data_IF_941116249693
#
_entry.id   IF_941116249693
#
_cell.length_a   1.000
_cell.length_b   1.000
_cell.length_c   1.000
_cell.angle_alpha   90.00
_cell.angle_beta   90.00
_cell.angle_gamma   90.00
#
_symmetry.space_group_name_H-M   'P 1'
#
loop_
_entity.id
_entity.type
_entity.pdbx_description
1 polymer ?
#
# COMPACT_ATOMS: atom_id res chain seq x y z
N UNK A 1 -18.40 -12.81 -5.22
CA UNK A 1 -16.67 -13.62 -5.59
C UNK A 1 -16.78 -13.56 -7.18
N UNK A 2 -15.19 -12.57 -7.70
CA UNK A 2 -15.07 -12.14 -8.72
C UNK A 2 -14.03 -13.68 -8.56
N UNK A 3 -14.56 -14.21 -9.79
CA UNK A 3 -13.84 -15.43 -10.61
C UNK A 3 -12.17 -14.75 -10.59
N UNK A 4 -11.01 -15.00 -9.58
CA UNK A 4 -9.92 -14.35 -9.58
C UNK A 4 -9.07 -15.28 -10.86
N UNK A 5 -8.97 -16.34 -11.01
CA UNK A 5 -7.66 -16.63 -11.97
C UNK A 5 -7.88 -16.10 -13.29
N UNK A 6 -6.18 -15.72 -13.91
CA UNK A 6 -6.38 -14.79 -15.14
C UNK A 6 -6.54 -13.60 -14.94
N UNK A 7 -7.22 -12.80 -14.10
CA UNK A 7 -6.98 -11.69 -14.25
C UNK A 7 -5.66 -10.86 -13.91
N UNK A 8 -5.81 -9.59 -14.72
CA UNK A 8 -4.71 -8.85 -14.63
C UNK A 8 -4.50 -8.24 -13.43
N UNK A 9 -3.39 -8.04 -13.04
CA UNK A 9 -3.12 -7.27 -11.67
C UNK A 9 -1.91 -6.41 -11.51
N UNK A 10 -2.01 -5.18 -11.29
CA UNK A 10 -0.78 -4.55 -11.60
C UNK A 10 -0.76 -4.25 -9.60
N UNK A 11 0.27 -3.77 -9.26
CA UNK A 11 1.11 -3.90 -7.96
C UNK A 11 1.78 -2.34 -7.76
N UNK A 12 1.71 -1.14 -7.54
CA UNK A 12 2.27 -0.10 -7.84
C UNK A 12 2.83 0.19 -6.47
N UNK A 13 4.40 0.41 -6.17
CA UNK A 13 5.08 0.71 -5.55
C UNK A 13 5.21 -0.76 -4.53
N UNK A 14 5.64 -2.32 -5.47
CA UNK A 14 5.63 -3.05 -4.91
C UNK A 14 6.89 -3.48 -4.04
N UNK A 15 7.50 -2.82 -4.32
CA UNK A 15 9.28 -2.86 -3.42
C UNK A 15 9.29 -4.33 -3.65
N UNK A 16 9.66 -4.90 -2.34
CA UNK A 16 10.15 -6.31 -2.48
C UNK A 16 9.46 -7.35 -2.86
N UNK A 17 8.14 -7.20 -3.15
CA UNK A 17 7.28 -7.96 -3.83
C UNK A 17 6.41 -8.45 -2.51
N UNK A 18 6.22 -8.48 -2.08
CA UNK A 18 5.61 -9.68 -0.69
C UNK A 18 3.75 -8.80 -0.95
N UNK A 19 3.08 -7.99 -1.47
CA UNK A 19 2.11 -8.46 -1.86
C UNK A 19 1.54 -8.45 -3.13
N UNK A 20 2.20 -8.72 -4.55
CA UNK A 20 2.68 -9.22 -5.48
C UNK A 20 2.28 -10.63 -5.45
N UNK A 21 3.48 -10.99 -4.32
CA UNK A 21 3.27 -12.63 -4.49
C UNK A 21 2.16 -13.09 -3.88
N UNK A 22 1.39 -12.65 -2.75
CA UNK A 22 -0.09 -12.95 -2.00
C UNK A 22 -0.92 -13.34 -3.37
N UNK A 23 -0.80 -11.88 -4.41
CA UNK A 23 -1.44 -11.85 -5.64
C UNK A 23 -1.61 -12.93 -6.67
N UNK A 24 -0.03 -13.05 -6.87
CA UNK A 24 0.01 -14.51 -7.52
C UNK A 24 0.07 -15.93 -6.87
N UNK A 25 -0.55 -15.96 -5.85
CA UNK A 25 -0.73 -17.41 -5.04
C UNK A 25 -1.98 -17.43 -5.51
N UNK A 26 -2.85 -16.47 -5.00
CA UNK A 26 -4.27 -16.22 -5.68
C UNK A 26 -4.69 -16.32 -6.51
N UNK A 27 -3.64 -16.37 -7.69
CA UNK A 27 -3.78 -16.65 -9.62
C UNK A 27 -4.46 -15.90 -9.93
N UNK A 28 -3.93 -14.32 -9.73
CA UNK A 28 -3.73 -13.20 -10.59
C UNK A 28 -2.34 -13.29 -11.36
N UNK A 29 -2.69 -12.93 -12.50
CA UNK A 29 -1.13 -12.46 -13.35
C UNK A 29 -1.24 -11.00 -13.02
N UNK A 30 0.50 -11.14 -12.27
CA UNK A 30 0.87 -9.76 -11.48
C UNK A 30 1.78 -9.12 -12.50
N UNK A 31 1.43 -8.14 -12.31
CA UNK A 31 2.68 -6.74 -12.86
C UNK A 31 3.16 -6.26 -11.74
N UNK A 32 4.33 -6.00 -11.03
CA UNK A 32 4.79 -5.26 -10.17
C UNK A 32 5.71 -4.14 -10.93
N UNK A 33 5.81 -2.93 -10.08
CA UNK A 33 6.28 -1.59 -10.42
C UNK A 33 6.91 -1.10 -9.19
N UNK A 34 7.93 -0.39 -9.44
CA UNK A 34 8.55 0.12 -8.13
C UNK A 34 9.82 0.84 -8.81
N UNK A 35 9.89 2.42 -8.22
CA UNK A 35 10.82 3.54 -8.71
C UNK A 35 12.59 2.56 -8.23
N UNK A 36 12.76 1.99 -7.04
CA UNK A 36 13.58 0.91 -6.36
C UNK A 36 14.41 -0.15 -7.07
N UNK A 37 15.15 -0.35 -7.73
CA UNK A 37 15.90 -1.60 -8.82
C UNK A 37 16.05 -2.71 -7.80
N UNK A 38 17.15 -2.03 -6.71
CA UNK A 38 17.31 -3.18 -5.38
C UNK A 38 16.42 -3.67 -5.02
N UNK A 39 14.99 -3.08 -4.84
CA UNK A 39 13.47 -3.46 -4.24
C UNK A 39 13.05 -4.82 -5.52
N UNK A 40 13.41 -4.05 -6.41
CA UNK A 40 12.82 -5.39 -7.45
C UNK A 40 13.93 -6.37 -7.60
N UNK A 41 15.19 -5.94 -7.61
CA UNK A 41 16.11 -7.42 -7.38
C UNK A 41 16.05 -8.07 -6.11
N UNK A 42 15.35 -7.71 -5.08
CA UNK A 42 14.84 -8.90 -4.19
C UNK A 42 13.45 -9.42 -4.72
N UNK A 43 12.52 -8.30 -5.31
CA UNK A 43 11.67 -9.26 -5.66
C UNK A 43 11.40 -10.14 -6.12
N UNK A 44 12.23 -9.86 -7.79
CA UNK A 44 12.61 -11.27 -8.95
C UNK A 44 13.06 -12.21 -8.02
N UNK A 45 14.16 -12.11 -7.18
CA UNK A 45 14.67 -13.28 -6.22
C UNK A 45 13.54 -14.33 -5.49
N UNK A 46 13.45 -13.44 -4.53
CA UNK A 46 12.09 -14.30 -4.05
C UNK A 46 10.97 -14.47 -4.24
N UNK A 47 10.38 -14.07 -5.70
CA UNK A 47 9.26 -14.91 -6.74
C UNK A 47 10.05 -16.13 -7.46
N UNK A 48 11.15 -16.02 -7.68
CA UNK A 48 12.06 -17.31 -8.13
C UNK A 48 12.04 -18.46 -7.04
N UNK A 49 12.39 -17.74 -6.07
CA UNK A 49 12.70 -18.79 -4.83
C UNK A 49 11.36 -19.67 -4.44
N UNK A 50 10.32 -18.79 -4.64
CA UNK A 50 8.94 -19.67 -4.59
C UNK A 50 7.98 -20.02 -5.55
N UNK A 51 8.58 -19.81 -6.81
CA UNK A 51 8.31 -20.25 -7.99
C UNK A 51 6.97 -20.23 -8.69
N UNK A 52 6.86 -18.27 -8.33
CA UNK A 52 6.57 -17.58 -8.77
C UNK A 52 6.56 -17.10 -10.27
N UNK A 53 5.42 -16.69 -11.13
CA UNK A 53 5.63 -15.98 -12.51
C UNK A 53 5.29 -14.35 -12.11
N UNK A 54 6.27 -13.61 -11.71
CA UNK A 54 5.52 -12.03 -11.61
C UNK A 54 6.37 -11.44 -12.57
N UNK A 55 5.86 -10.63 -13.33
CA UNK A 55 6.72 -9.33 -14.15
C UNK A 55 6.88 -8.08 -13.40
N UNK A 56 7.93 -7.92 -12.53
CA UNK A 56 8.76 -6.76 -12.10
C UNK A 56 9.48 -5.68 -13.14
N UNK A 57 8.90 -4.42 -13.41
CA UNK A 57 9.43 -3.81 -13.41
C UNK A 57 9.52 -2.14 -13.26
N UNK A 58 10.81 -1.37 -13.60
CA UNK A 58 10.90 0.04 -12.84
C UNK A 58 10.45 1.20 -13.39
N UNK A 59 10.08 1.67 -12.51
CA UNK A 59 8.93 3.11 -13.25
C UNK A 59 8.23 3.59 -11.51
N UNK A 60 7.65 4.62 -12.34
CA UNK A 60 6.67 5.77 -11.05
C UNK A 60 5.73 5.38 -11.39
N UNK A 61 4.76 5.60 -9.84
CA UNK A 61 3.07 5.49 -10.24
C UNK A 61 2.72 6.54 -10.92
N UNK A 62 3.69 7.78 -11.21
CA UNK A 62 3.11 9.28 -11.71
C UNK A 62 3.17 8.85 -13.30
N UNK A 63 3.47 7.77 -13.41
CA UNK A 63 4.11 7.72 -15.65
C UNK A 63 4.26 6.47 -15.04
N UNK A 64 2.62 5.57 -15.49
CA UNK A 64 3.14 4.13 -15.38
C UNK A 64 3.17 3.70 -17.13
N UNK A 65 4.12 2.40 -17.17
CA UNK A 65 4.29 2.29 -18.92
C UNK A 65 3.82 1.66 -19.61
N UNK A 66 2.14 1.68 -18.92
CA UNK A 66 1.65 0.62 -19.11
C UNK A 66 0.26 1.26 -20.22
N UNK A 67 -0.10 0.39 -21.47
CA UNK A 67 -1.60 1.23 -22.03
C UNK A 67 -2.60 1.34 -21.47
N UNK A 68 -3.70 2.36 -21.83
CA UNK A 68 -5.13 2.43 -20.96
C UNK A 68 -5.97 0.89 -20.83
N UNK A 69 -6.66 0.59 -20.31
CA UNK A 69 -7.24 -0.65 -19.82
C UNK A 69 -6.90 -1.50 -19.52
N UNK A 70 -5.36 -1.96 -19.20
CA UNK A 70 -4.54 -2.90 -19.26
C UNK A 70 -5.19 -3.78 -18.27
N UNK A 71 -5.46 -3.18 -17.11
CA UNK A 71 -5.55 -3.95 -15.90
C UNK A 71 -7.01 -4.19 -14.98
N UNK A 72 -7.44 -5.46 -15.18
CA UNK A 72 -8.53 -5.43 -13.91
C UNK A 72 -8.79 -5.06 -12.39
N UNK A 73 -7.78 -5.28 -12.07
CA UNK A 73 -7.06 -4.67 -10.57
C UNK A 73 -6.01 -4.25 -10.57
N UNK A 74 -6.16 -2.93 -9.69
CA UNK A 74 -4.56 -1.98 -9.35
C UNK A 74 -4.84 -1.90 -7.98
N UNK A 75 -3.25 -2.42 -7.42
CA UNK A 75 -3.15 -2.59 -5.87
C UNK A 75 -2.27 -0.90 -5.84
N UNK A 76 -2.39 -0.56 -4.85
CA UNK A 76 -1.29 0.86 -4.49
C UNK A 76 -1.08 0.88 -3.27
N UNK A 77 0.02 0.33 -2.12
CA UNK A 77 -0.31 -0.14 -0.24
C UNK A 77 0.70 0.03 -0.43
N UNK A 78 0.62 1.11 0.78
CA UNK A 78 1.74 1.83 1.75
C UNK A 78 2.86 3.15 0.89
N UNK A 79 2.13 3.66 -0.01
CA UNK A 79 2.98 4.19 -1.41
C UNK A 79 2.36 5.76 -1.25
N UNK A 80 1.10 5.68 -0.94
CA UNK A 80 0.39 7.51 -1.66
C UNK A 80 0.75 8.43 -1.02
N UNK A 81 1.41 8.33 0.14
CA UNK A 81 1.66 9.01 1.11
C UNK A 81 3.40 9.27 1.25
N UNK A 82 3.94 8.35 -0.16
CA UNK A 82 5.48 8.39 -0.40
C UNK A 82 5.32 9.41 -1.89
N UNK A 83 4.51 9.41 -2.48
CA UNK A 83 4.51 10.01 -4.13
C UNK A 83 4.30 11.57 -3.65
N UNK A 84 5.06 11.67 -5.05
CA UNK A 84 5.52 13.45 -5.39
C UNK A 84 4.01 14.06 -5.79
N UNK A 85 3.28 13.45 -6.47
CA UNK A 85 2.14 13.71 -6.97
C UNK A 85 0.85 12.61 -7.33
N UNK A 86 0.38 12.84 -5.54
CA UNK A 86 -1.10 11.95 -5.59
C UNK A 86 -1.78 11.88 -7.05
N UNK A 87 -2.28 13.66 -7.76
CA UNK A 87 -3.27 13.57 -8.31
C UNK A 87 -3.21 12.67 -9.94
N UNK A 88 -1.47 12.81 -9.97
CA UNK A 88 -1.06 12.01 -11.12
C UNK A 88 -0.80 10.52 -11.38
N UNK A 89 -0.72 10.31 -9.42
CA UNK A 89 -0.96 8.91 -8.96
C UNK A 89 -2.33 7.96 -9.81
N UNK A 90 -3.24 9.03 -9.33
CA UNK A 90 -4.74 8.34 -9.25
C UNK A 90 -5.29 8.61 -10.72
N UNK A 91 -4.58 9.62 -11.33
CA UNK A 91 -5.30 9.40 -12.92
C UNK A 91 -4.47 8.67 -13.55
N UNK A 92 -3.04 7.96 -13.57
CA UNK A 92 -2.73 6.88 -14.01
C UNK A 92 -3.31 5.65 -13.67
N UNK A 93 -3.66 5.54 -12.37
CA UNK A 93 -4.42 4.49 -11.93
C UNK A 93 -5.80 4.18 -13.02
N UNK A 94 -6.56 5.50 -12.48
CA UNK A 94 -7.41 5.29 -12.92
C UNK A 94 -7.23 5.10 -14.78
N UNK A 95 -6.57 5.98 -15.61
CA UNK A 95 -6.23 5.34 -17.08
C UNK A 95 -5.75 3.75 -17.24
N UNK A 96 -5.20 2.65 -16.31
CA UNK A 96 -4.26 1.48 -16.82
C UNK A 96 -5.64 0.81 -16.26
N UNK A 97 -6.18 1.04 -15.23
CA UNK A 97 -7.59 0.02 -15.40
C UNK A 97 -8.86 0.22 -16.19
N UNK A 98 -9.04 -0.98 -16.54
CA UNK A 98 -10.37 -1.70 -17.31
C UNK A 98 -11.66 -0.85 -16.89
N UNK A 99 -12.81 -0.65 -17.78
CA UNK A 99 -13.92 -0.55 -17.16
C UNK A 99 -14.37 -1.39 -15.99
N UNK A 100 -15.05 -1.15 -15.01
CA UNK A 100 -15.48 -1.88 -13.93
C UNK A 100 -14.32 -2.69 -13.40
N UNK A 101 -13.18 -2.32 -13.31
CA UNK A 101 -11.99 -2.87 -12.59
C UNK A 101 -11.59 -2.23 -11.31
N UNK A 102 -10.72 -2.98 -10.34
CA UNK A 102 -10.81 -2.82 -8.54
C UNK A 102 -9.44 -1.53 -8.56
N UNK A 103 -9.52 -0.81 -8.19
CA UNK A 103 -8.55 0.08 -7.51
C UNK A 103 -8.47 -0.30 -5.84
N UNK A 104 -7.46 -1.24 -5.36
CA UNK A 104 -7.06 -1.23 -3.76
C UNK A 104 -5.90 -0.27 -3.44
N UNK A 105 -6.26 0.20 -2.07
CA UNK A 105 -5.76 1.51 -1.85
C UNK A 105 -5.60 1.14 0.06
N UNK A 106 -3.98 1.41 0.80
CA UNK A 106 -3.80 2.05 2.01
C UNK A 106 -3.01 3.15 2.15
N UNK A 107 -3.64 3.98 2.89
CA UNK A 107 -2.47 5.31 3.33
C UNK A 107 -2.30 5.49 4.53
N UNK A 108 -1.85 6.56 5.11
CA UNK A 108 -1.91 7.20 6.27
C UNK A 108 -2.43 8.46 6.41
N UNK A 109 -3.38 8.18 7.37
CA UNK A 109 -4.15 9.76 7.48
C UNK A 109 -3.52 10.86 8.13
N UNK A 110 -3.33 11.97 7.37
CA UNK A 110 -2.92 13.23 7.89
C UNK A 110 -3.76 13.74 9.38
N UNK A 111 -3.21 13.17 10.17
CA UNK A 111 -3.77 13.68 11.86
C UNK A 111 -3.22 14.15 12.88
N UNK A 112 -3.73 14.29 13.82
CA UNK A 112 -2.60 14.43 15.27
C UNK A 112 -2.39 13.20 16.08
N UNK A 113 -3.16 12.27 15.66
CA UNK A 113 -3.11 10.62 15.99
C UNK A 113 -1.78 10.19 14.70
N UNK A 114 -1.95 10.21 13.68
CA UNK A 114 -1.09 9.77 13.13
C UNK A 114 0.41 10.51 13.40
N UNK A 115 0.77 11.86 13.00
CA UNK A 115 1.82 12.34 13.90
C UNK A 115 2.50 11.83 14.96
N UNK A 116 1.99 11.63 15.93
CA UNK A 116 2.47 10.95 17.02
C UNK A 116 2.34 9.46 16.73
N UNK A 117 2.04 8.97 15.98
CA UNK A 117 1.93 7.31 16.31
C UNK A 117 2.80 6.80 15.24
N UNK A 118 3.09 7.23 13.74
CA UNK A 118 4.35 7.29 12.86
C UNK A 118 5.19 8.29 12.30
N UNK A 119 5.14 9.59 13.06
CA UNK A 119 6.06 10.36 12.58
C UNK A 119 7.13 10.55 13.92
N UNK A 120 6.49 10.59 15.40
CA UNK A 120 6.95 10.38 16.70
C UNK A 120 7.19 9.35 17.11
N UNK A 121 6.69 8.00 17.11
CA UNK A 121 6.50 6.72 18.06
C UNK A 121 7.72 6.38 17.43
N UNK A 122 7.41 6.29 15.72
CA UNK A 122 8.27 5.16 14.96
C UNK A 122 9.93 5.63 14.72
N UNK A 123 9.47 6.74 14.09
CA UNK A 123 10.91 7.44 13.70
C UNK A 123 11.86 8.20 14.36
N UNK A 124 10.93 8.94 15.21
CA UNK A 124 11.78 9.96 15.97
C UNK A 124 12.40 9.90 17.22
N UNK A 125 11.35 9.25 17.99
CA UNK A 125 11.79 8.63 19.69
C UNK A 125 12.70 7.87 19.71
N UNK A 126 13.86 8.05 20.24
CA UNK A 126 15.07 7.24 20.17
C UNK A 126 14.79 5.95 20.90
N UNK A 127 14.07 5.80 22.03
CA UNK A 127 13.45 4.75 22.86
C UNK A 127 12.47 3.70 22.13
N UNK A 128 11.55 4.16 20.94
CA UNK A 128 10.29 3.53 20.23
C UNK A 128 10.54 3.29 18.72
N UNK A 129 11.57 3.60 18.15
CA UNK A 129 11.88 4.42 16.65
C UNK A 129 12.24 2.79 16.42
N UNK A 130 11.63 2.52 15.35
CA UNK A 130 12.05 1.14 14.17
C UNK A 130 11.95 1.14 12.81
N UNK A 131 11.84 2.97 12.37
CA UNK A 131 12.08 2.96 10.91
C UNK A 131 13.03 4.06 11.25
N UNK A 132 13.56 4.19 9.63
CA UNK A 132 14.25 5.30 9.39
C UNK A 132 13.85 6.47 9.98
N UNK A 133 15.20 7.33 10.26
CA UNK A 133 14.67 9.18 10.40
C UNK A 133 14.21 9.27 8.36
N UNK A 134 12.97 10.00 8.57
CA UNK A 134 12.76 10.79 7.27
C UNK A 134 12.31 9.78 6.60
N UNK A 135 11.68 8.20 6.85
CA UNK A 135 11.10 7.43 5.97
C UNK A 135 9.62 8.00 6.03
N UNK A 136 8.60 8.45 6.62
CA UNK A 136 7.33 9.59 6.41
C UNK A 136 7.31 10.86 6.43
N UNK A 137 6.90 11.80 6.13
CA UNK A 137 6.55 13.26 6.22
C UNK A 137 5.26 13.24 6.28
N UNK A 138 5.06 13.75 7.27
CA UNK A 138 3.44 14.19 8.30
C UNK A 138 2.60 14.89 7.13
N UNK A 139 3.18 15.90 6.52
CA UNK A 139 2.88 16.99 5.05
C UNK A 139 2.26 16.18 4.17
N UNK A 140 2.92 15.03 3.75
CA UNK A 140 2.39 13.96 2.67
C UNK A 140 1.34 12.82 2.74
N UNK A 141 0.98 12.92 4.39
CA UNK A 141 0.04 11.92 4.83
C UNK A 141 -1.14 12.64 4.15
N UNK A 142 -2.15 11.42 3.69
CA UNK A 142 -3.63 11.72 3.05
C UNK A 142 -5.03 12.05 3.95
N UNK A 143 -5.42 12.97 3.59
CA UNK A 143 -7.32 12.93 4.55
C UNK A 143 -7.97 12.28 3.72
N UNK A 144 -8.90 11.12 4.33
CA UNK A 144 -9.51 10.06 3.15
C UNK A 144 -10.47 11.49 2.61
N UNK A 145 -11.12 12.40 2.66
CA UNK A 145 -11.85 13.11 2.21
C UNK A 145 -11.46 13.71 0.57
N UNK A 146 -9.75 14.23 1.00
CA UNK A 146 -8.75 14.42 -0.24
C UNK A 146 -8.48 13.52 -1.17
N UNK A 147 -8.65 12.19 -0.62
CA UNK A 147 -8.05 10.90 -1.80
C UNK A 147 -9.38 10.76 -2.63
N UNK A 148 -10.56 10.82 -1.78
CA UNK A 148 -11.93 10.95 -2.08
C UNK A 148 -12.28 11.74 -3.49
N UNK A 149 -11.76 12.49 -3.14
CA UNK A 149 -12.12 14.22 -4.22
C UNK A 149 -11.38 13.88 -5.66
N UNK A 150 -10.09 13.18 -5.30
CA UNK A 150 -8.88 12.45 -6.14
C UNK A 150 -9.73 11.10 -7.26
N UNK A 151 -10.09 10.40 -6.46
CA UNK A 151 -10.91 9.10 -7.15
C UNK A 151 -11.92 9.50 -7.99
N UNK A 152 -13.01 10.59 -7.40
CA UNK A 152 -14.03 10.87 -7.90
C UNK A 152 -13.91 11.47 -8.79
N UNK A 153 -13.04 12.25 -9.23
CA UNK A 153 -12.48 13.35 -10.39
C UNK A 153 -11.97 12.90 -11.66
N UNK A 154 -11.98 11.27 -11.27
CA UNK A 154 -11.24 10.55 -12.15
C UNK A 154 -11.95 9.50 -12.75
N UNK A 155 -13.29 9.29 -11.89
CA UNK A 155 -14.27 8.41 -12.27
C UNK A 155 -14.10 7.01 -11.57
N UNK A 156 -13.63 6.74 -10.47
CA UNK A 156 -13.54 6.20 -9.05
C UNK A 156 -14.15 5.97 -8.29
N UNK A 157 -15.33 5.35 -8.26
CA UNK A 157 -16.16 6.10 -6.92
C UNK A 157 -16.20 4.68 -6.05
N UNK A 158 -15.47 5.09 -4.75
CA UNK A 158 -15.39 4.71 -3.43
C UNK A 158 -16.52 3.71 -2.64
N UNK A 159 -16.17 2.53 -2.79
CA UNK A 159 -16.83 1.48 -2.19
C UNK A 159 -16.78 1.52 -0.37
N UNK A 160 -15.76 1.56 -0.21
CA UNK A 160 -15.27 0.69 0.84
C UNK A 160 -14.15 1.52 1.68
N UNK A 161 -14.37 2.12 3.07
CA UNK A 161 -12.92 2.69 3.57
C UNK A 161 -13.48 2.38 4.79
N UNK A 162 -12.29 1.84 5.57
CA UNK A 162 -11.97 1.39 6.68
C UNK A 162 -10.59 1.62 7.40
N UNK A 163 -10.35 2.31 8.75
CA UNK A 163 -9.13 1.96 9.50
C UNK A 163 -8.30 0.78 9.71
N UNK A 164 -7.47 0.79 9.96
CA UNK A 164 -6.35 0.13 10.40
C UNK A 164 -5.58 0.24 11.41
N UNK A 165 -5.90 -0.79 12.49
CA UNK A 165 -5.27 -0.54 14.09
C UNK A 165 -5.12 -1.65 14.47
N UNK A 166 -3.99 -1.76 15.69
CA UNK A 166 -3.73 -3.14 16.45
C UNK A 166 -5.08 -3.40 17.38
N UNK A 167 -4.77 -4.76 17.75
CA UNK A 167 -6.04 -5.25 18.97
C UNK A 167 -5.07 -4.73 20.15
N UNK A 168 -3.82 -4.77 20.14
CA UNK A 168 -2.88 -5.26 21.76
C UNK A 168 -3.23 -3.34 22.02
N UNK A 169 -3.42 -3.70 23.95
CA UNK A 169 -3.30 -2.37 24.16
C UNK A 169 -1.88 -1.77 23.94
N UNK A 170 -2.16 -0.62 24.23
CA UNK A 170 -0.52 0.63 24.11
C UNK A 170 0.67 -0.11 24.98
N UNK A 171 0.42 -0.52 26.26
CA UNK A 171 1.52 -1.27 26.80
C UNK A 171 2.18 -2.24 26.17
N UNK A 172 1.27 -3.43 25.42
CA UNK A 172 1.74 -4.66 24.74
C UNK A 172 2.28 -4.02 23.89
N UNK A 173 2.10 -2.81 22.47
CA UNK A 173 2.43 -2.10 21.76
C UNK A 173 3.52 -1.99 21.85
N UNK A 174 3.91 -1.00 23.36
CA UNK A 174 5.03 -0.21 23.46
C UNK A 174 5.79 -1.26 23.84
N UNK A 175 6.04 -2.55 24.00
CA UNK A 175 6.71 -4.17 24.44
C UNK A 175 7.02 -4.36 23.04
N UNK A 176 6.18 -4.53 22.08
CA UNK A 176 6.53 -5.33 20.82
C UNK A 176 7.46 -4.09 20.54
N UNK A 177 7.30 -3.21 20.03
CA UNK A 177 8.09 -1.72 19.38
C UNK A 177 9.54 -1.84 19.73
N UNK A 178 9.49 -1.95 21.80
CA UNK A 178 10.88 -2.39 22.15
C UNK A 178 11.62 -4.01 21.97
N UNK A 179 10.72 -4.51 21.60
CA UNK A 179 11.32 -5.91 21.17
C UNK A 179 11.97 -5.98 19.69
N UNK A 180 11.41 -5.34 18.52
CA UNK A 180 12.03 -5.16 17.60
C UNK A 180 13.09 -4.23 17.42
N UNK A 181 13.36 -2.45 18.29
CA UNK A 181 14.06 -2.53 18.35
C UNK A 181 15.70 -2.87 18.93
N UNK A 182 15.49 -3.96 19.79
CA UNK A 182 16.19 -4.78 20.67
C UNK A 182 16.52 -6.20 19.56
N UNK A 183 16.28 -6.24 18.60
CA UNK A 183 16.65 -7.32 16.99
C UNK A 183 16.12 -8.43 18.03
N UNK A 184 15.21 -8.34 18.77
CA UNK A 184 14.48 -9.64 19.27
C UNK A 184 13.29 -10.18 18.31
N UNK A 185 12.65 -8.96 17.36
CA UNK A 185 12.02 -9.88 16.18
C UNK A 185 12.56 -9.35 15.16
N UNK A 186 12.38 -10.18 14.01
CA UNK A 186 13.17 -9.74 12.71
C UNK A 186 11.73 -9.18 11.78
N UNK A 187 11.90 -8.90 10.94
CA UNK A 187 11.45 -8.19 9.92
C UNK A 187 10.13 -8.64 9.40
N UNK A 188 9.86 -10.21 9.08
CA UNK A 188 8.96 -11.02 9.42
C UNK A 188 8.07 -10.79 10.23
N UNK A 189 8.50 -10.44 11.29
CA UNK A 189 7.65 -11.19 12.88
C UNK A 189 7.57 -9.32 13.52
N UNK A 190 7.62 -8.16 12.50
CA UNK A 190 6.71 -7.15 12.92
C UNK A 190 5.29 -6.90 12.38
N UNK A 191 5.24 -7.35 11.17
CA UNK A 191 3.64 -7.47 11.24
C UNK A 191 2.48 -8.24 12.08
N UNK A 192 3.25 -9.46 12.28
CA UNK A 192 2.09 -10.53 12.99
C UNK A 192 2.52 -9.61 14.51
N UNK A 193 3.47 -9.18 14.76
CA UNK A 193 3.11 -8.75 16.26
C UNK A 193 2.74 -7.36 16.66
N UNK A 194 1.92 -7.09 15.92
CA UNK A 194 0.96 -5.50 15.82
C UNK A 194 -0.20 -5.70 16.10
N UNK A 195 -0.36 -6.97 15.20
CA UNK A 195 -1.93 -7.70 15.52
C UNK A 195 -3.12 -6.89 14.98
N UNK A 196 -2.74 -6.28 13.50
CA UNK A 196 -3.49 -5.41 13.02
C UNK A 196 -4.61 -5.91 12.72
N UNK A 197 -5.65 -5.44 12.69
CA UNK A 197 -7.32 -5.62 12.48
C UNK A 197 -8.28 -3.89 11.54
N UNK A 198 -8.77 -4.72 10.93
CA UNK A 198 -9.62 -3.49 10.34
C UNK A 198 -10.64 -2.83 11.46
N UNK A 199 -11.14 -1.40 11.59
CA UNK A 199 -11.86 -0.51 12.31
C UNK A 199 -12.54 0.22 11.61
N UNK A 200 -13.65 1.47 12.42
CA UNK A 200 -14.22 2.11 11.70
C UNK A 200 -13.42 3.45 12.09
N UNK A 201 -12.25 3.24 12.93
CA UNK A 201 -11.34 4.07 13.89
C UNK A 201 -10.30 4.84 12.36
N UNK A 202 -10.36 5.52 11.60
CA UNK A 202 -9.40 6.22 10.59
C UNK A 202 -8.21 7.19 10.83
N UNK A 203 -8.11 7.35 12.18
CA UNK A 203 -7.30 8.11 13.21
C UNK A 203 -6.04 8.13 12.59
N UNK A 204 -5.44 7.20 12.15
CA UNK A 204 -3.89 6.59 11.85
C UNK A 204 -3.61 6.36 10.17
N UNK A 205 -4.28 4.94 10.11
CA UNK A 205 -4.27 4.83 8.22
C UNK A 205 -5.53 4.32 8.33
N UNK A 206 -5.42 4.01 7.03
CA UNK A 206 -6.64 3.95 6.54
C UNK A 206 -6.61 2.88 4.86
N UNK A 207 -7.61 2.19 4.48
CA UNK A 207 -7.27 1.51 3.50
C UNK A 207 -8.90 0.98 2.69
N UNK A 208 -9.51 1.25 1.72
CA UNK A 208 -10.11 0.99 0.62
C UNK A 208 -9.57 0.23 -0.40
N UNK A 209 -11.46 0.56 -1.34
CA UNK A 209 -11.50 -0.01 -2.59
C UNK A 209 -12.28 0.96 -3.08
N UNK A 210 -11.73 0.91 -4.47
CA UNK A 210 -12.58 1.81 -5.32
C UNK A 210 -12.62 1.31 -7.00
N UNK A 211 -13.90 1.21 -7.72
CA UNK A 211 -14.60 0.55 -9.06
C UNK A 211 -14.42 1.72 -9.81
N UNK A 212 -13.82 1.73 -11.12
CA UNK A 212 -13.52 2.42 -12.17
C UNK A 212 -15.12 2.57 -13.36
N UNK A 213 -15.57 3.56 -12.71
CA UNK A 213 -16.77 3.75 -13.99
C UNK A 213 -17.13 2.98 -14.95
N UNK A 214 -18.04 2.52 -15.63
CA UNK A 214 -17.75 1.66 -16.93
C UNK A 214 -17.61 2.81 -17.89
N UNK A 215 -17.58 3.16 -19.22
CA UNK A 215 -17.49 3.67 -20.08
C UNK A 215 -18.88 4.21 -20.55
N UNK A 216 -19.97 4.80 -20.16
CA UNK A 216 -20.78 5.31 -21.22
C UNK A 216 -20.41 6.04 -22.55
#
# INVERSE_FOLDING_TARGET
>A
KLPLPGRTLLDVGCGGGFLAEEFARDGFAVTGIDPATRSLEAARKHAADNNLDIDYREGKGEALPFPDASFDVVACCDVLEHVDDLSLVIREVARTLKPGGVFFYDTVNRTWFSKLAVIKLSQEWNFTRWCKPNSHVWEKFIKPAELLAFLNRNGLTNQELRGISSRKNPLALLASLRAVKKGKLNHRAIGPSFDLCETEDLRVSYMGYAIKSPRV
#
